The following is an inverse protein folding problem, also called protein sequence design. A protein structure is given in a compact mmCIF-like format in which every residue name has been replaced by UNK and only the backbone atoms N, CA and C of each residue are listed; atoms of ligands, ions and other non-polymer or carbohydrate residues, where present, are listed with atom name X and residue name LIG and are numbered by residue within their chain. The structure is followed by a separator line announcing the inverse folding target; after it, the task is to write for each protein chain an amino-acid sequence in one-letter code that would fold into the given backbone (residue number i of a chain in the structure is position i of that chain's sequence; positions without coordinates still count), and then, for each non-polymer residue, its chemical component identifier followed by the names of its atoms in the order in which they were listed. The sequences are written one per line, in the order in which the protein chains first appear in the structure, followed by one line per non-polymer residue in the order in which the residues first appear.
data_IF_961875730915
#
_entry.id   IF_961875730915
#
_cell.length_a   1.000
_cell.length_b   1.000
_cell.length_c   1.000
_cell.angle_alpha   90.00
_cell.angle_beta   90.00
_cell.angle_gamma   90.00
#
_symmetry.space_group_name_H-M   'P 1'
#
loop_
_entity.id
_entity.type
_entity.pdbx_description
1 polymer ?
#
# COMPACT_ATOMS: atom_id res chain seq x y z
N UNK A 1 -0.47 -0.70 11.51
CA UNK A 1 0.36 -1.35 9.57
C UNK A 1 0.50 -2.58 10.01
N UNK A 2 -0.22 -3.53 8.86
CA UNK A 2 0.07 -4.81 8.37
C UNK A 2 0.70 -4.35 7.09
N UNK A 3 1.42 -5.14 6.60
CA UNK A 3 2.46 -5.35 5.25
C UNK A 3 2.20 -7.00 4.60
N UNK A 4 1.02 -7.05 4.61
CA UNK A 4 0.81 -8.53 4.12
C UNK A 4 1.55 -8.84 3.11
N UNK A 5 2.37 -9.62 2.79
CA UNK A 5 3.08 -10.06 1.54
C UNK A 5 2.31 -11.57 1.10
N UNK A 6 1.82 -11.23 -0.27
CA UNK A 6 1.16 -12.38 -1.05
C UNK A 6 1.36 -13.26 -1.85
N UNK A 7 1.31 -14.40 -2.19
CA UNK A 7 1.90 -14.89 -3.38
C UNK A 7 1.00 -15.89 -4.33
N UNK A 8 -0.23 -16.09 -3.77
CA UNK A 8 -1.34 -16.91 -4.22
C UNK A 8 -3.06 -16.48 -3.76
N UNK A 9 -3.42 -15.43 -4.52
CA UNK A 9 -4.78 -14.74 -4.45
C UNK A 9 -5.68 -15.79 -4.15
N UNK A 10 -5.66 -17.27 -3.83
CA UNK A 10 -6.86 -17.79 -3.05
C UNK A 10 -6.65 -18.43 -2.02
N UNK A 11 -6.22 -18.19 -1.04
CA UNK A 11 -5.88 -18.32 0.17
C UNK A 11 -6.20 -17.02 1.67
N UNK A 12 -7.29 -16.38 0.74
CA UNK A 12 -7.12 -15.08 1.84
C UNK A 12 -7.69 -15.35 2.93
N UNK A 13 -7.05 -15.64 3.67
CA UNK A 13 -7.98 -15.61 5.28
C UNK A 13 -6.86 -14.85 6.56
N UNK A 14 -7.35 -14.13 7.37
CA UNK A 14 -6.61 -13.12 7.79
C UNK A 14 -5.92 -13.28 9.10
N UNK A 15 -6.03 -14.47 9.54
CA UNK A 15 -6.33 -15.25 10.59
C UNK A 15 -4.62 -15.91 11.40
N UNK A 16 -4.06 -15.97 10.76
CA UNK A 16 -2.56 -15.85 10.58
C UNK A 16 -1.26 -14.94 10.11
N UNK A 17 -1.01 -14.17 11.25
CA UNK A 17 0.14 -13.34 10.70
C UNK A 17 1.49 -14.13 11.84
N UNK A 18 2.76 -14.11 11.08
CA UNK A 18 3.57 -13.98 11.87
C UNK A 18 4.08 -12.59 12.73
N UNK A 19 4.20 -12.33 13.69
CA UNK A 19 4.49 -10.95 14.52
C UNK A 19 6.07 -10.62 14.61
N UNK A 20 6.53 -9.47 14.33
CA UNK A 20 7.76 -9.22 14.71
C UNK A 20 7.38 -8.32 15.66
N UNK A 21 8.06 -8.72 16.78
CA UNK A 21 8.06 -7.65 18.50
C UNK A 21 9.34 -6.60 18.07
N UNK A 22 9.14 -5.93 18.77
CA UNK A 22 9.66 -4.88 18.77
C UNK A 22 11.06 -4.33 18.72
N UNK A 23 11.74 -5.37 19.60
CA UNK A 23 12.69 -5.25 19.90
C UNK A 23 14.24 -5.62 18.84
N UNK A 24 13.38 -6.00 17.52
CA UNK A 24 14.52 -6.17 16.04
C UNK A 24 14.44 -5.23 15.44
N UNK A 25 13.16 -4.60 15.71
CA UNK A 25 13.20 -3.31 14.81
C UNK A 25 13.28 -1.85 15.91
N UNK A 26 13.91 -1.90 17.31
CA UNK A 26 14.13 -0.63 17.77
C UNK A 26 15.82 -0.36 17.43
N UNK A 27 15.73 0.57 16.90
CA UNK A 27 16.63 1.90 17.19
C UNK A 27 15.87 2.60 18.13
N UNK A 28 17.02 2.48 19.22
CA UNK A 28 16.80 2.97 20.83
C UNK A 28 16.05 4.64 20.25
N UNK A 29 14.69 4.86 20.34
CA UNK A 29 14.36 6.53 20.47
C UNK A 29 14.17 6.79 22.54
N UNK A 30 15.06 6.62 22.68
CA UNK A 30 15.47 7.54 24.19
C UNK A 30 15.76 9.33 23.65
N UNK A 31 14.47 9.93 23.50
CA UNK A 31 14.38 11.54 24.30
C UNK A 31 13.45 12.26 24.25
N UNK A 32 12.33 12.12 24.72
CA UNK A 32 11.58 12.73 25.01
C UNK A 32 11.42 13.79 24.38
N UNK A 33 10.73 14.27 23.06
CA UNK A 33 10.03 15.63 23.15
C UNK A 33 9.50 15.61 21.71
N UNK A 34 8.04 15.03 21.54
CA UNK A 34 7.64 15.70 20.28
C UNK A 34 6.12 16.28 21.06
N UNK A 35 6.65 17.52 20.85
CA UNK A 35 5.07 18.49 20.51
C UNK A 35 4.75 18.34 19.55
N UNK A 36 3.15 18.06 19.17
CA UNK A 36 2.73 18.51 18.26
C UNK A 36 2.91 19.45 17.54
N UNK A 37 3.68 19.52 15.87
CA UNK A 37 3.28 20.41 15.08
C UNK A 37 2.01 20.71 14.51
N UNK A 38 1.70 21.16 14.56
CA UNK A 38 0.34 21.36 13.38
C UNK A 38 0.40 22.12 11.90
N UNK A 39 -0.23 21.44 11.05
CA UNK A 39 0.26 21.68 9.79
C UNK A 39 -0.27 23.34 9.07
N UNK A 40 0.04 24.19 10.18
CA UNK A 40 -0.29 26.05 9.59
C UNK A 40 0.89 26.21 10.25
N UNK A 41 1.77 26.58 9.17
CA UNK A 41 3.07 27.67 9.88
C UNK A 41 4.63 27.40 9.10
N UNK A 42 3.99 26.39 8.07
CA UNK A 42 5.77 26.94 6.94
C UNK A 42 5.49 27.81 5.91
N UNK A 43 6.45 28.84 6.33
CA UNK A 43 6.45 30.14 5.50
C UNK A 43 6.92 29.81 4.04
N UNK A 44 5.91 29.65 2.92
CA UNK A 44 5.85 29.25 1.46
C UNK A 44 7.11 30.40 1.38
N UNK A 45 8.43 29.95 1.23
CA UNK A 45 9.39 30.19 0.48
C UNK A 45 9.48 30.79 -0.72
N UNK A 46 9.31 31.60 -1.73
CA UNK A 46 9.24 32.12 -3.21
C UNK A 46 10.50 31.68 -3.86
N UNK A 47 10.87 30.49 -4.34
CA UNK A 47 11.62 29.98 -5.18
C UNK A 47 12.65 28.87 -4.78
N UNK A 48 11.85 28.19 -3.45
CA UNK A 48 12.35 26.61 -3.23
C UNK A 48 11.71 25.70 -4.55
N UNK A 49 12.53 25.38 -5.58
CA UNK A 49 12.15 24.26 -6.13
C UNK A 49 12.39 22.81 -5.48
N UNK A 50 10.60 22.13 -4.79
CA UNK A 50 11.00 20.97 -4.97
C UNK A 50 11.50 19.70 -5.58
N UNK A 51 12.36 18.98 -4.88
CA UNK A 51 13.08 18.02 -5.67
C UNK A 51 11.74 17.30 -6.34
N UNK A 52 11.51 17.23 -8.01
CA UNK A 52 10.61 16.83 -9.07
C UNK A 52 10.71 15.45 -8.57
N UNK A 53 9.98 14.63 -8.83
CA UNK A 53 9.45 13.18 -8.43
C UNK A 53 10.37 12.74 -9.58
N UNK A 54 10.86 11.79 -9.16
CA UNK A 54 12.05 10.43 -10.64
C UNK A 54 10.41 10.73 -12.09
N UNK A 55 11.44 10.63 -12.88
CA UNK A 55 10.63 10.66 -14.14
C UNK A 55 10.20 9.00 -14.39
N UNK A 56 8.72 9.09 -14.74
CA UNK A 56 7.98 7.86 -14.89
C UNK A 56 8.70 6.62 -15.36
N UNK A 57 9.27 7.61 -16.70
CA UNK A 57 9.85 6.48 -17.79
C UNK A 57 11.44 6.77 -17.90
N UNK A 58 12.40 5.62 -17.94
CA UNK A 58 13.58 5.60 -18.00
C UNK A 58 14.14 4.51 -18.68
N UNK A 59 14.18 4.40 -20.05
CA UNK A 59 14.08 3.05 -21.05
C UNK A 59 15.28 2.34 -20.91
N UNK A 60 16.14 2.91 -19.84
CA UNK A 60 17.68 1.89 -19.65
C UNK A 60 17.96 1.05 -18.54
N UNK A 61 16.54 1.04 -17.72
CA UNK A 61 16.32 0.33 -16.79
C UNK A 61 15.23 -0.32 -16.49
N UNK A 62 14.49 -1.08 -17.25
CA UNK A 62 13.31 -1.76 -17.33
C UNK A 62 13.77 -3.30 -16.40
N UNK A 63 13.21 -3.63 -15.35
CA UNK A 63 13.58 -5.21 -14.91
C UNK A 63 12.79 -6.11 -15.94
N UNK A 64 12.94 -7.17 -15.73
CA UNK A 64 12.29 -8.13 -16.63
C UNK A 64 10.17 -8.10 -16.14
N UNK A 65 9.79 -8.39 -17.38
CA UNK A 65 8.28 -8.78 -17.19
C UNK A 65 7.83 -9.42 -16.10
N UNK A 66 8.28 -10.12 -15.86
CA UNK A 66 8.05 -11.35 -14.84
C UNK A 66 8.40 -10.74 -13.30
N UNK A 67 8.85 -9.49 -13.12
CA UNK A 67 9.31 -8.93 -12.30
C UNK A 67 8.25 -7.92 -11.51
N UNK A 68 8.33 -8.07 -9.96
CA UNK A 68 8.68 -9.18 -8.95
C UNK A 68 7.85 -10.78 -9.43
N UNK A 69 9.04 -11.63 -9.36
CA UNK A 69 8.79 -13.37 -9.65
C UNK A 69 8.46 -13.68 -8.29
N UNK A 70 9.03 -13.28 -7.27
CA UNK A 70 9.01 -13.74 -5.80
C UNK A 70 8.24 -12.67 -5.08
N UNK A 71 8.96 -11.56 -4.79
CA UNK A 71 7.98 -10.30 -4.09
C UNK A 71 8.42 -10.44 -2.76
N UNK A 72 10.18 -10.94 -2.86
CA UNK A 72 10.68 -10.70 -1.72
C UNK A 72 11.42 -9.27 -1.36
N UNK A 73 11.82 -8.69 -0.24
CA UNK A 73 11.76 -7.23 -0.10
C UNK A 73 13.13 -7.21 1.09
N UNK A 74 14.12 -6.50 0.42
CA UNK A 74 15.53 -6.37 1.44
C UNK A 74 15.86 -5.24 1.83
N UNK A 75 15.71 -4.83 2.69
CA UNK A 75 15.82 -3.25 3.66
C UNK A 75 17.34 -3.70 3.97
N UNK A 76 18.05 -2.38 3.43
CA UNK A 76 19.32 -2.18 4.35
C UNK A 76 20.23 -0.64 4.35
N UNK A 77 19.82 -0.52 5.71
CA UNK A 77 20.59 0.58 6.08
C UNK A 77 19.82 2.15 6.28
N UNK A 78 18.49 1.89 5.66
CA UNK A 78 17.53 2.38 5.19
C UNK A 78 17.54 3.58 6.15
N UNK A 79 18.01 5.30 5.59
CA UNK A 79 17.71 6.06 6.44
C UNK A 79 16.55 7.22 5.27
N UNK A 80 15.93 7.68 6.16
CA UNK A 80 14.74 8.32 5.56
C UNK A 80 14.20 9.94 6.30
N UNK A 81 14.54 10.84 5.60
CA UNK A 81 13.74 12.43 5.92
C UNK A 81 12.92 12.80 5.20
N UNK A 82 12.01 13.50 5.29
CA UNK A 82 11.14 14.29 4.35
C UNK A 82 11.73 15.91 3.41
N UNK A 83 12.70 16.20 4.27
CA UNK A 83 13.95 17.43 3.58
C UNK A 83 15.12 17.56 4.22
N UNK A 84 16.32 17.82 3.25
CA UNK A 84 17.82 17.85 4.38
C UNK A 84 17.73 18.06 5.56
N UNK A 85 17.05 19.36 6.05
CA UNK A 85 17.46 19.78 7.17
C UNK A 85 16.28 19.40 8.13
N UNK A 86 15.99 18.41 7.51
CA UNK A 86 14.96 18.01 8.65
C UNK A 86 15.58 16.62 9.45
N UNK A 87 15.06 16.33 10.60
CA UNK A 87 15.99 14.77 10.94
C UNK A 87 14.92 13.66 10.34
N UNK A 88 16.00 12.78 10.64
CA UNK A 88 15.84 11.17 9.58
C UNK A 88 14.86 10.85 10.96
N UNK A 89 13.67 10.24 10.31
CA UNK A 89 12.87 9.49 10.84
C UNK A 89 12.78 8.07 11.10
N UNK A 90 13.60 7.37 9.91
CA UNK A 90 14.44 6.23 9.68
C UNK A 90 15.22 6.40 9.78
N UNK A 91 16.16 5.34 10.85
CA UNK A 91 17.94 5.61 11.05
C UNK A 91 18.69 4.22 10.87
N UNK A 92 18.30 3.83 9.44
CA UNK A 92 19.20 2.61 9.48
C UNK A 92 18.17 1.85 9.58
N UNK A 93 17.26 1.26 9.11
CA UNK A 93 16.52 0.26 9.24
C UNK A 93 17.13 -0.88 8.75
N UNK A 94 17.10 -2.08 8.79
CA UNK A 94 17.65 -2.98 8.20
C UNK A 94 16.44 -4.40 8.15
N UNK A 95 16.00 -4.73 7.55
CA UNK A 95 15.23 -6.08 7.74
C UNK A 95 14.93 -6.99 5.84
N UNK A 96 14.72 -7.84 6.05
CA UNK A 96 13.94 -8.67 5.18
C UNK A 96 12.61 -8.99 5.08
N UNK A 97 12.04 -8.77 4.13
CA UNK A 97 10.32 -9.18 4.20
C UNK A 97 10.68 -10.55 3.21
N UNK A 98 10.53 -12.09 3.43
CA UNK A 98 10.17 -13.07 3.09
C UNK A 98 9.20 -13.24 2.10
N UNK A 99 9.43 -13.16 1.06
CA UNK A 99 8.44 -13.85 -0.20
C UNK A 99 7.29 -15.00 0.25
N UNK A 100 5.85 -14.62 0.04
CA UNK A 100 4.85 -15.35 0.10
C UNK A 100 4.44 -15.39 2.13
N UNK A 101 5.19 -14.36 2.32
CA UNK A 101 4.86 -14.49 3.94
C UNK A 101 4.21 -13.61 4.43
N UNK A 102 2.98 -13.30 5.23
CA UNK A 102 2.25 -11.88 5.73
C UNK A 102 3.34 -11.94 6.97
N UNK A 103 3.77 -10.35 7.25
CA UNK A 103 4.41 -9.87 7.83
C UNK A 103 3.85 -8.42 8.45
N UNK A 104 3.57 -8.79 9.89
CA UNK A 104 2.82 -7.33 10.62
C UNK A 104 4.29 -6.49 10.82
N UNK A 105 3.66 -5.23 10.90
CA UNK A 105 4.73 -4.14 11.48
C UNK A 105 4.11 -3.22 12.55
N UNK A 106 4.22 -3.78 13.38
CA UNK A 106 4.17 -2.80 15.35
C UNK A 106 4.88 -2.17 15.56
N UNK A 107 4.53 -0.73 16.17
CA UNK A 107 4.92 0.27 16.69
C UNK A 107 3.84 1.41 17.16
N UNK A 108 4.78 2.27 17.90
CA UNK A 108 4.04 3.53 18.58
C UNK A 108 3.80 4.66 17.03
N UNK A 109 2.57 5.37 17.33
CA UNK A 109 2.22 6.56 16.47
C UNK A 109 3.71 7.11 16.48
N UNK A 110 4.15 7.89 15.45
CA UNK A 110 5.54 8.69 14.97
C UNK A 110 6.62 7.57 14.49
N UNK A 111 6.29 6.49 14.99
CA UNK A 111 7.18 5.52 14.77
C UNK A 111 8.32 5.13 13.54
N UNK A 112 7.73 5.78 12.22
CA UNK A 112 8.13 5.91 10.80
C UNK A 112 7.26 4.77 9.75
N UNK A 113 6.15 4.13 10.43
CA UNK A 113 5.41 3.13 9.76
C UNK A 113 4.87 3.57 8.09
N UNK A 114 3.90 4.84 8.35
CA UNK A 114 3.64 4.97 7.09
C UNK A 114 4.89 5.90 6.25
N UNK A 115 5.36 6.60 7.25
CA UNK A 115 7.39 6.62 6.17
C UNK A 115 8.15 5.41 5.60
N UNK A 116 7.57 4.08 6.06
CA UNK A 116 8.44 2.67 5.01
C UNK A 116 7.52 2.62 4.39
N UNK A 117 5.87 2.56 3.74
CA UNK A 117 4.86 2.56 3.28
C UNK A 117 5.19 3.55 1.92
N UNK A 118 5.83 4.96 2.22
CA UNK A 118 5.53 6.43 0.91
C UNK A 118 7.29 6.39 0.41
N UNK A 119 8.27 5.48 1.56
CA UNK A 119 9.64 4.93 0.64
C UNK A 119 9.35 3.42 -0.16
N UNK A 120 8.95 2.79 0.35
CA UNK A 120 8.51 1.79 -0.47
C UNK A 120 7.95 2.09 -1.69
N UNK A 121 6.64 2.29 -2.06
CA UNK A 121 6.45 3.46 -3.25
C UNK A 121 6.91 4.88 -4.08
N UNK A 122 8.33 4.77 -3.27
CA UNK A 122 8.83 6.04 -3.66
C UNK A 122 8.46 7.26 -3.95
N UNK A 123 7.46 7.28 -2.58
CA UNK A 123 7.24 8.70 -3.01
C UNK A 123 8.27 9.61 -1.84
N UNK A 124 8.98 9.02 -1.65
CA UNK A 124 9.43 10.04 -0.26
C UNK A 124 10.95 8.95 -0.99
N UNK A 125 12.06 9.95 -1.21
CA UNK A 125 13.49 8.80 -1.72
C UNK A 125 14.26 8.78 -0.49
N UNK A 126 14.62 7.48 0.20
CA UNK A 126 15.90 7.64 1.28
C UNK A 126 17.21 8.72 0.89
N UNK A 127 17.15 8.70 2.50
CA UNK A 127 18.44 9.80 2.37
C UNK A 127 19.54 8.66 1.81
N UNK A 128 19.83 7.40 2.94
CA UNK A 128 20.87 6.60 2.58
C UNK A 128 20.25 4.91 2.77
N UNK A 129 20.80 4.26 2.08
CA UNK A 129 20.43 2.64 2.16
C UNK A 129 20.20 2.47 1.42
N UNK A 130 19.35 1.48 0.64
CA UNK A 130 18.78 1.30 -0.14
C UNK A 130 17.17 0.12 -0.01
N UNK A 131 16.52 -0.32 -0.73
CA UNK A 131 15.15 -1.05 -0.72
C UNK A 131 15.38 -1.82 -2.02
N UNK A 132 15.50 -3.17 -2.09
CA UNK A 132 15.47 -4.33 -2.64
C UNK A 132 14.38 -4.97 -3.08
N UNK A 133 13.92 -5.05 -4.39
CA UNK A 133 12.67 -6.22 -4.54
C UNK A 133 13.45 -7.72 -5.33
N UNK A 134 13.45 -8.41 -5.16
CA UNK A 134 13.47 -9.58 -5.55
C UNK A 134 15.38 -9.73 -5.97
N UNK A 135 16.23 -8.48 -4.91
CA UNK A 135 17.15 -8.30 -5.37
C UNK A 135 17.79 -6.97 -6.32
N UNK A 136 16.34 -6.28 -7.02
CA UNK A 136 16.62 -5.05 -7.98
C UNK A 136 16.55 -3.90 -7.21
N UNK A 137 17.40 -3.27 -6.94
CA UNK A 137 17.54 -2.09 -6.21
C UNK A 137 16.44 -1.23 -6.81
N UNK A 138 15.03 -0.66 -6.15
CA UNK A 138 14.00 -0.38 -6.76
C UNK A 138 13.89 1.03 -6.86
N UNK A 139 15.33 2.46 -6.10
CA UNK A 139 15.55 3.45 -6.80
C UNK A 139 16.07 3.48 -8.31
N UNK A 140 16.55 2.34 -8.78
CA UNK A 140 16.81 2.23 -10.11
C UNK A 140 15.93 2.14 -11.35
N UNK A 141 14.55 1.53 -10.33
CA UNK A 141 13.83 1.07 -11.74
C UNK A 141 12.53 2.21 -11.91
N UNK A 142 11.86 2.48 -13.22
CA UNK A 142 10.75 3.13 -13.48
C UNK A 142 10.19 2.84 -12.30
N UNK A 143 9.33 4.61 -12.03
CA UNK A 143 8.29 4.28 -11.21
C UNK A 143 7.34 3.61 -11.86
N UNK A 144 6.97 3.79 -12.81
CA UNK A 144 6.09 3.16 -13.20
C UNK A 144 5.73 1.71 -12.86
N UNK A 145 6.78 1.07 -13.10
CA UNK A 145 7.17 -0.56 -13.36
C UNK A 145 6.97 -0.70 -11.80
N UNK A 146 7.83 -0.41 -11.14
CA UNK A 146 7.49 -0.52 -9.87
C UNK A 146 6.08 -0.69 -8.93
N UNK A 147 5.21 0.57 -9.07
CA UNK A 147 4.30 1.31 -8.88
C UNK A 147 3.14 0.22 -9.58
N UNK A 148 3.32 -0.18 -10.69
CA UNK A 148 2.60 -0.78 -11.15
C UNK A 148 2.01 -2.85 -10.55
N UNK A 149 3.32 -2.92 -9.86
CA UNK A 149 3.81 -3.80 -9.17
C UNK A 149 3.46 -3.89 -7.91
N UNK A 150 3.38 -3.29 -6.86
CA UNK A 150 3.06 -2.83 -5.83
C UNK A 150 1.81 -2.76 -5.45
N UNK A 151 0.98 -2.92 -4.27
CA UNK A 151 -0.50 -2.69 -4.37
C UNK A 151 -0.29 -2.22 -2.76
N UNK A 152 -1.93 -1.39 -2.59
CA UNK A 152 -1.49 -1.12 -1.07
C UNK A 152 -3.22 -0.55 -1.00
N UNK A 153 -3.46 -1.41 0.34
CA UNK A 153 -5.23 -0.83 1.07
C UNK A 153 -4.74 0.24 2.33
N UNK A 154 -5.09 1.55 1.63
CA UNK A 154 -5.13 2.53 2.54
C UNK A 154 -5.94 2.39 3.62
N UNK A 155 -5.66 3.10 4.51
CA UNK A 155 -6.35 3.15 5.83
C UNK A 155 -7.82 3.64 5.51
N UNK A 156 -8.17 4.84 5.00
CA UNK A 156 -9.19 5.50 4.38
C UNK A 156 -9.53 5.26 2.56
N UNK A 157 -10.52 4.09 2.66
CA UNK A 157 -11.06 3.46 1.66
C UNK A 157 -11.74 4.79 0.57
N UNK A 158 -11.05 5.19 -0.19
CA UNK A 158 -11.36 5.82 -1.34
C UNK A 158 -11.73 5.45 -2.88
N UNK A 159 -13.05 6.19 -2.82
CA UNK A 159 -13.67 5.46 -4.33
C UNK A 159 -13.60 7.16 -5.62
N UNK A 160 -13.62 6.75 -6.11
CA UNK A 160 -13.61 7.84 -7.25
C UNK A 160 -15.19 7.96 -8.33
N UNK A 161 -15.41 9.54 -8.29
CA UNK A 161 -16.91 9.45 -8.91
C UNK A 161 -16.95 8.35 -10.37
N UNK A 162 -18.33 8.44 -10.27
CA UNK A 162 -18.29 6.36 -11.53
C UNK A 162 -19.18 5.54 -11.38
N UNK A 163 -18.84 4.36 -11.79
CA UNK A 163 -19.61 3.54 -11.31
C UNK A 163 -19.02 2.54 -10.53
N UNK A 164 -19.56 1.47 -10.43
CA UNK A 164 -18.43 0.60 -9.41
C UNK A 164 -17.97 -0.38 -10.48
N UNK A 165 -17.83 -0.53 -11.69
CA UNK A 165 -17.26 -0.98 -12.58
C UNK A 165 -15.77 0.32 -12.64
N UNK A 166 -16.32 0.82 -13.26
CA UNK A 166 -14.78 2.21 -13.10
C UNK A 166 -14.23 2.18 -12.28
N UNK A 167 -14.49 1.96 -11.15
CA UNK A 167 -13.64 2.45 -9.32
C UNK A 167 -12.94 0.66 -8.94
N UNK A 168 -13.70 -0.45 -9.97
CA UNK A 168 -12.62 -1.86 -9.65
C UNK A 168 -11.73 -1.68 -10.81
N UNK A 169 -12.52 -1.49 -12.24
CA UNK A 169 -11.45 -1.91 -13.25
C UNK A 169 -11.66 -0.26 -13.98
N UNK A 170 -10.44 0.77 -13.80
CA UNK A 170 -10.48 1.73 -14.39
C UNK A 170 -9.96 2.03 -15.57
N UNK A 171 -9.31 0.88 -15.84
CA UNK A 171 -8.59 0.87 -17.48
C UNK A 171 -9.33 0.43 -18.37
N UNK A 172 -10.45 -0.66 -17.63
CA UNK A 172 -11.55 -1.63 -18.85
C UNK A 172 -10.49 -2.48 -19.18
N UNK A 173 -9.31 -3.66 -18.40
CA UNK A 173 -8.81 -4.05 -18.79
C UNK A 173 -9.60 -5.78 -18.10
N UNK A 174 -10.75 -5.79 -17.64
CA UNK A 174 -10.84 -6.85 -16.97
C UNK A 174 -12.82 -7.12 -17.65
N UNK A 175 -12.79 -8.37 -17.68
CA UNK A 175 -14.47 -8.82 -18.48
C UNK A 175 -15.17 -9.17 -17.27
N UNK A 176 -16.75 -8.72 -17.43
CA UNK A 176 -17.55 -8.50 -16.04
C UNK A 176 -17.46 -9.98 -15.19
N UNK A 177 -17.77 -10.95 -15.61
CA UNK A 177 -17.17 -12.52 -15.08
C UNK A 177 -16.00 -12.08 -14.18
N UNK A 178 -15.07 -11.71 -14.77
CA UNK A 178 -13.41 -11.35 -13.27
C UNK A 178 -14.07 -10.68 -12.43
N UNK A 179 -14.72 -9.10 -13.18
CA UNK A 179 -15.23 -8.61 -11.98
C UNK A 179 -16.15 -9.05 -10.65
N UNK A 180 -16.80 -10.04 -10.99
CA UNK A 180 -18.29 -10.95 -10.42
C UNK A 180 -17.42 -11.60 -9.72
N UNK A 181 -16.16 -12.29 -10.25
CA UNK A 181 -15.46 -13.17 -9.43
C UNK A 181 -14.54 -12.65 -7.84
N UNK A 182 -14.22 -11.30 -8.26
CA UNK A 182 -13.36 -11.00 -7.68
C UNK A 182 -14.42 -9.71 -6.53
N UNK A 183 -15.77 -9.39 -6.58
CA UNK A 183 -16.70 -9.02 -6.02
C UNK A 183 -16.93 -10.04 -5.16
N UNK A 184 -17.48 -11.22 -5.64
CA UNK A 184 -17.56 -12.40 -4.90
C UNK A 184 -16.72 -12.99 -3.69
N UNK A 185 -15.11 -12.77 -4.18
CA UNK A 185 -14.65 -13.24 -2.98
C UNK A 185 -14.28 -12.22 -1.93
N UNK A 186 -14.50 -10.66 -2.12
CA UNK A 186 -14.79 -9.49 -1.03
C UNK A 186 -16.15 -9.69 -0.47
N UNK A 187 -17.24 -10.49 -0.52
CA UNK A 187 -18.51 -10.61 0.03
C UNK A 187 -19.50 -9.61 -0.32
N UNK A 188 -18.83 -8.46 -1.94
CA UNK A 188 -19.73 -7.27 -1.81
C UNK A 188 -20.51 -7.65 -3.13
N UNK A 189 -20.72 -9.13 -3.66
CA UNK A 189 -21.30 -9.73 -4.67
C UNK A 189 -22.61 -9.37 -4.98
N UNK A 190 -23.18 -10.04 -3.36
CA UNK A 190 -24.65 -9.96 -3.37
C UNK A 190 -25.18 -8.62 -3.36
N UNK A 191 -24.65 -7.67 -2.49
CA UNK A 191 -24.94 -6.46 -2.54
C UNK A 191 -24.80 -5.36 -3.50
N UNK A 192 -23.65 -5.46 -4.86
CA UNK A 192 -24.06 -5.18 -5.96
C UNK A 192 -25.07 -5.87 -7.20
N UNK A 193 -25.31 -7.33 -6.65
CA UNK A 193 -26.51 -7.28 -7.50
C UNK A 193 -28.04 -7.09 -7.00
N UNK A 194 -27.76 -7.27 -5.97
CA UNK A 194 -29.38 -6.08 -5.30
C UNK A 194 -29.24 -4.82 -5.78
N UNK A 195 -28.20 -4.24 -6.31
CA UNK A 195 -28.80 -3.13 -6.93
C UNK A 195 -29.86 -2.49 -7.93
N UNK A 196 -29.94 -1.81 -8.89
CA UNK A 196 -30.74 -2.27 -9.89
C UNK A 196 -29.58 -1.85 -10.97
N UNK A 197 -28.68 -0.42 -10.94
CA UNK A 197 -27.63 -0.71 -11.73
C UNK A 197 -26.24 -1.63 -11.89
N UNK A 198 -26.51 -2.86 -10.99
CA UNK A 198 -25.61 -3.52 -10.92
C UNK A 198 -23.92 -2.93 -11.22
N UNK A 199 -23.01 -3.50 -11.82
CA UNK A 199 -21.69 -3.09 -11.87
C UNK A 199 -21.90 -1.66 -12.45
N UNK A 200 -22.93 -0.77 -12.68
CA UNK A 200 -23.63 0.54 -13.47
C UNK A 200 -23.67 1.37 -12.48
N UNK A 201 -23.95 0.59 -11.15
CA UNK A 201 -24.65 1.68 -9.69
C UNK A 201 -23.50 2.85 -9.65
N UNK A 202 -24.16 3.85 -9.69
CA UNK A 202 -23.06 5.08 -9.37
C UNK A 202 -22.80 4.93 -7.93
N UNK A 203 -21.09 5.75 -7.86
CA UNK A 203 -20.61 5.91 -7.03
C UNK A 203 -20.86 7.67 -7.35
N UNK A 204 -20.92 8.37 -6.01
CA UNK A 204 -20.53 9.63 -5.93
C UNK A 204 -19.21 10.16 -5.74
N UNK A 205 -19.19 11.33 -5.52
CA UNK A 205 -17.72 11.66 -4.90
C UNK A 205 -17.32 11.08 -3.89
N UNK A 206 -16.02 10.42 -3.47
CA UNK A 206 -15.82 10.09 -2.74
C UNK A 206 -16.18 8.58 -1.94
N UNK A 207 -17.31 8.25 -2.61
CA UNK A 207 -18.55 7.03 -2.34
C UNK A 207 -19.08 7.31 -0.66
N UNK A 208 -19.64 9.04 -1.04
CA UNK A 208 -20.67 9.36 0.07
C UNK A 208 -21.55 8.80 0.05
N UNK A 209 -21.98 7.86 -0.93
CA UNK A 209 -23.26 7.35 -1.20
C UNK A 209 -22.88 5.68 -1.10
N UNK A 210 -21.78 5.04 -0.62
CA UNK A 210 -21.38 4.03 0.14
C UNK A 210 -20.92 3.88 1.78
N UNK A 211 -21.40 3.09 2.44
CA UNK A 211 -20.93 3.25 3.78
C UNK A 211 -18.89 2.50 3.73
N UNK A 212 -18.78 3.14 5.01
CA UNK A 212 -17.25 2.58 5.23
C UNK A 212 -16.69 1.33 5.26
N UNK A 213 -17.77 0.11 5.48
CA UNK A 213 -17.87 -0.79 5.23
C UNK A 213 -17.94 -2.18 3.86
N UNK A 214 -18.27 -0.74 3.08
CA UNK A 214 -18.82 -1.35 1.94
C UNK A 214 -17.49 -0.63 0.29
N UNK A 215 -17.15 0.34 0.85
CA UNK A 215 -15.86 1.01 0.51
C UNK A 215 -14.72 -0.42 0.84
N UNK A 216 -14.75 -0.52 1.76
CA UNK A 216 -13.63 -1.53 2.25
C UNK A 216 -13.49 -2.84 1.05
N UNK A 217 -14.12 -3.84 0.67
CA UNK A 217 -14.58 -4.59 -0.10
C UNK A 217 -14.34 -4.28 -1.53
N UNK A 218 -14.21 -3.05 -2.02
CA UNK A 218 -14.46 -2.53 -3.20
C UNK A 218 -12.67 -2.07 -3.59
N UNK A 219 -12.13 -1.68 -2.41
CA UNK A 219 -10.59 -1.35 -2.32
C UNK A 219 -10.10 -3.00 -2.31
N UNK A 220 -10.33 -4.09 -1.78
CA UNK A 220 -9.98 -5.47 -1.84
C UNK A 220 -10.33 -6.49 -2.93
N UNK A 221 -11.31 -5.77 -3.76
CA UNK A 221 -11.70 -5.83 -5.26
C UNK A 221 -10.78 -5.09 -6.54
N UNK A 222 -10.46 -4.37 -6.40
CA UNK A 222 -9.60 -3.74 -6.62
C UNK A 222 -8.20 -4.05 -6.96
N UNK A 223 -7.83 -5.15 -5.79
CA UNK A 223 -6.58 -5.71 -5.51
C UNK A 223 -6.97 -7.25 -6.09
N UNK A 224 -7.89 -7.88 -5.89
CA UNK A 224 -7.90 -9.41 -6.27
C UNK A 224 -7.98 -9.66 -7.91
N UNK A 225 -8.54 -7.99 -8.50
CA UNK A 225 -8.38 -8.17 -10.33
C UNK A 225 -6.91 -8.20 -11.13
N UNK A 226 -6.49 -7.66 -9.95
CA UNK A 226 -5.03 -7.30 -10.46
C UNK A 226 -4.16 -8.29 -9.63
N UNK A 227 -2.97 -9.21 -10.26
CA UNK A 227 -2.12 -10.06 -9.74
C UNK A 227 -1.06 -9.27 -9.14
N UNK A 228 -0.63 -8.85 -7.74
CA UNK A 228 0.73 -8.65 -7.47
C UNK A 228 1.68 -9.41 -6.41
N UNK A 229 2.82 -9.41 -6.30
CA UNK A 229 3.21 -10.52 -5.20
C UNK A 229 4.02 -9.34 -4.10
N UNK A 230 3.51 -8.06 -4.30
CA UNK A 230 3.60 -7.63 -3.07
C UNK A 230 2.75 -6.25 -2.66
N UNK A 231 2.18 -6.53 -1.51
CA UNK A 231 0.55 -6.42 -0.88
C UNK A 231 0.95 -5.28 0.40
N UNK A 232 0.61 -4.19 0.55
CA UNK A 232 0.57 -3.48 1.72
C UNK A 232 -0.24 -3.01 2.67
N UNK A 233 -0.75 -3.29 3.42
CA UNK A 233 -2.04 -2.65 4.60
C UNK A 233 -2.35 -1.87 5.49
N UNK A 234 -2.17 -0.75 4.99
CA UNK A 234 -2.19 0.35 6.18
C UNK A 234 -3.76 0.42 6.93
N UNK A 235 -3.27 -0.31 7.94
CA UNK A 235 -4.31 0.11 8.96
C UNK A 235 -5.62 -0.72 8.91
N UNK A 236 -5.99 -1.59 7.80
CA UNK A 236 -7.23 -1.78 7.29
C UNK A 236 -7.09 -3.61 8.69
N UNK A 237 -6.50 -3.93 9.11
CA UNK A 237 -7.22 -5.61 9.57
C UNK A 237 -8.60 -4.97 10.37
N UNK A 238 -8.61 -4.51 11.28
CA UNK A 238 -10.07 -4.03 11.97
C UNK A 238 -11.12 -4.15 11.43
N UNK A 239 -11.38 -3.63 10.25
CA UNK A 239 -12.59 -3.74 9.24
C UNK A 239 -12.60 -5.12 8.16
N UNK A 240 -11.17 -5.76 7.79
CA UNK A 240 -11.14 -6.85 7.41
C UNK A 240 -11.95 -8.05 8.23
N UNK A 241 -11.82 -7.64 9.88
CA UNK A 241 -11.78 -8.97 10.13
C UNK A 241 -13.75 -9.32 10.15
N UNK A 242 -15.08 -8.23 9.68
CA UNK A 242 -15.91 -8.38 9.67
C UNK A 242 -16.22 -8.85 8.00
N UNK A 243 -15.31 -9.09 7.06
CA UNK A 243 -15.69 -9.31 6.09
C UNK A 243 -15.52 -11.17 5.98
N UNK A 244 -14.38 -11.25 7.18
CA UNK A 244 -13.30 -12.97 7.18
C UNK A 244 -14.27 -13.82 8.14
N UNK A 245 -15.26 -13.06 8.85
CA UNK A 245 -15.73 -14.46 10.05
C UNK A 245 -16.59 -15.39 9.71
N UNK A 246 -17.25 -15.97 8.00
CA UNK A 246 -17.65 -16.14 8.00
C UNK A 246 -17.28 -17.70 7.31
N UNK A 247 -15.85 -17.89 7.01
CA UNK A 247 -14.85 -18.68 6.49
C UNK A 247 -14.00 -19.60 7.57
N UNK A 248 -15.31 -20.33 8.14
CA UNK A 248 -14.90 -21.55 9.04
C UNK A 248 -15.52 -22.69 8.45
#
# INVERSE_FOLDING_TARGET
MVVCYYNDVNRFDVNRFDYYSAPDILAKTKDDQYRFWPAEGYPFSPGKCYPSEPPLIIESNRPDDQWPSQGEVDIRHLQVRYAPHMPLVLRGLTCTFTRGKKTGIVGRTGSGKSTLIQTLFRLVEPAAGQILIDGINISTIRLHDLRSTLRIIPQDPTMFEGTIRSNLDPLEEYTNDKIWEALDKCQLGEEVRSNEGKLNSPVTKNGENWSVGQRQPVCLGRMLLKKSKVLVLDEATASLELATDGMI
#
